data_IF_848883187351
#
_entry.id   IF_848883187351
#
_cell.length_a   1.000
_cell.length_b   1.000
_cell.length_c   1.000
_cell.angle_alpha   90.00
_cell.angle_beta   90.00
_cell.angle_gamma   90.00
#
_symmetry.space_group_name_H-M   'P 1'
#
loop_
_entity.id
_entity.type
_entity.pdbx_description
1 polymer ?
#
# COMPACT_ATOMS: atom_id res chain seq x y z
N UNK A 1 -28.25 3.83 -29.58
CA UNK A 1 -29.51 4.47 -28.80
C UNK A 1 -30.72 2.92 -28.91
N UNK A 2 -31.29 3.05 -28.29
CA UNK A 2 -31.87 2.76 -26.58
C UNK A 2 -32.22 1.52 -26.13
N UNK A 3 -31.50 0.95 -24.79
CA UNK A 3 -32.69 1.54 -23.87
C UNK A 3 -32.40 1.31 -22.28
N UNK A 4 -32.74 2.21 -21.69
CA UNK A 4 -33.03 1.90 -20.42
C UNK A 4 -34.18 1.38 -19.95
N UNK A 5 -33.79 1.17 -18.86
CA UNK A 5 -34.83 0.22 -17.92
C UNK A 5 -34.35 0.81 -16.49
N UNK A 6 -34.89 2.01 -15.70
CA UNK A 6 -35.29 1.89 -14.46
C UNK A 6 -36.14 1.16 -14.01
N UNK A 7 -36.24 1.08 -12.41
CA UNK A 7 -37.54 0.89 -11.74
C UNK A 7 -37.04 -0.83 -11.24
N UNK A 8 -37.63 -1.27 -9.46
CA UNK A 8 -38.20 -0.68 -8.01
C UNK A 8 -37.51 -0.70 -7.28
N UNK A 9 -37.70 -0.38 -5.99
CA UNK A 9 -37.81 -0.88 -4.52
C UNK A 9 -38.66 -1.40 -4.07
N UNK A 10 -38.22 -2.84 -3.84
CA UNK A 10 -39.21 -3.96 -2.72
C UNK A 10 -38.22 -3.93 -1.43
N UNK A 11 -39.04 -3.26 -0.81
CA UNK A 11 -39.19 -3.82 0.96
C UNK A 11 -40.24 -5.07 1.21
N UNK A 12 -40.07 -6.16 1.92
CA UNK A 12 -40.92 -6.84 2.29
C UNK A 12 -39.89 -7.51 3.63
N UNK A 13 -40.57 -7.54 4.88
CA UNK A 13 -40.41 -8.67 6.29
C UNK A 13 -40.64 -9.60 5.63
N UNK A 14 -40.17 -10.80 6.56
CA UNK A 14 -40.26 -11.92 6.92
C UNK A 14 -39.11 -13.18 6.56
N UNK A 15 -38.57 -13.69 7.12
CA UNK A 15 -37.44 -14.79 6.98
C UNK A 15 -37.79 -16.01 6.48
N UNK A 16 -36.30 -15.83 5.49
CA UNK A 16 -35.63 -17.63 5.37
C UNK A 16 -34.40 -17.10 4.77
N UNK A 17 -33.43 -17.74 5.30
CA UNK A 17 -32.06 -17.53 4.46
C UNK A 17 -32.04 -18.79 3.22
N UNK A 18 -31.94 -17.86 2.00
CA UNK A 18 -31.56 -18.85 1.15
C UNK A 18 -30.42 -18.50 0.33
N UNK A 19 -29.60 -19.27 0.04
CA UNK A 19 -28.13 -19.67 -0.71
C UNK A 19 -28.20 -19.60 -1.57
N UNK A 20 -28.35 -18.52 -2.25
CA UNK A 20 -28.18 -18.30 -4.00
C UNK A 20 -26.31 -18.55 -4.59
N UNK A 21 -25.99 -20.00 -4.61
CA UNK A 21 -24.86 -20.13 -5.27
C UNK A 21 -25.04 -19.93 -6.42
N UNK A 22 -24.19 -19.04 -7.06
CA UNK A 22 -23.94 -18.91 -8.81
C UNK A 22 -23.66 -19.89 -9.77
N UNK A 23 -24.33 -20.39 -10.51
CA UNK A 23 -23.87 -21.91 -11.32
C UNK A 23 -23.33 -20.55 -12.21
N UNK A 24 -21.72 -20.81 -12.68
CA UNK A 24 -21.22 -20.36 -13.95
C UNK A 24 -21.36 -21.80 -14.78
N UNK A 25 -21.35 -21.18 -16.39
CA UNK A 25 -21.94 -22.34 -17.11
C UNK A 25 -20.26 -22.20 -17.78
N UNK A 26 -20.08 -24.47 -18.02
CA UNK A 26 -18.88 -24.55 -19.00
C UNK A 26 -19.23 -24.78 -20.17
N UNK A 27 -18.43 -24.09 -21.07
CA UNK A 27 -18.12 -23.74 -22.37
C UNK A 27 -16.78 -25.47 -22.82
N UNK A 28 -17.23 -26.28 -23.08
CA UNK A 28 -16.59 -27.38 -23.43
C UNK A 28 -15.90 -27.06 -24.85
N UNK A 29 -14.24 -27.33 -25.42
CA UNK A 29 -13.66 -27.98 -26.84
C UNK A 29 -13.37 -29.24 -25.92
N UNK A 30 -13.66 -30.14 -26.79
CA UNK A 30 -12.97 -31.34 -26.92
C UNK A 30 -11.68 -31.30 -28.05
N UNK A 31 -10.77 -31.56 -27.74
CA UNK A 31 -10.08 -32.32 -29.03
C UNK A 31 -9.10 -33.39 -28.74
N UNK A 32 -9.47 -34.71 -28.76
CA UNK A 32 -8.94 -35.92 -28.37
C UNK A 32 -7.76 -36.21 -29.33
N UNK A 33 -6.70 -36.75 -28.63
CA UNK A 33 -5.44 -38.10 -29.13
C UNK A 33 -4.61 -38.17 -28.67
N UNK A 34 -4.91 -40.18 -28.40
CA UNK A 34 -4.33 -40.83 -27.38
C UNK A 34 -2.96 -41.25 -28.25
N UNK A 35 -2.23 -41.39 -26.83
CA UNK A 35 -0.82 -41.81 -26.66
C UNK A 35 -0.30 -43.11 -27.69
N UNK A 36 0.90 -43.82 -27.83
CA UNK A 36 1.69 -44.65 -26.33
C UNK A 36 2.79 -44.84 -26.36
N UNK A 37 3.76 -45.68 -26.02
CA UNK A 37 4.70 -45.48 -24.43
C UNK A 37 6.08 -45.69 -24.67
N UNK A 38 7.02 -45.35 -23.45
CA UNK A 38 7.98 -46.04 -23.04
C UNK A 38 9.17 -45.24 -22.24
N UNK A 39 9.93 -45.26 -21.14
CA UNK A 39 10.22 -46.18 -20.60
C UNK A 39 10.46 -46.10 -19.15
N UNK A 40 10.24 -47.11 -18.13
CA UNK A 40 10.87 -46.98 -17.03
C UNK A 40 12.29 -46.51 -16.60
N UNK A 41 12.68 -46.32 -15.95
CA UNK A 41 13.88 -46.11 -14.94
C UNK A 41 13.68 -45.40 -13.62
N UNK A 42 13.34 -46.65 -12.59
CA UNK A 42 13.91 -46.80 -10.85
C UNK A 42 14.93 -47.41 -10.26
N UNK A 43 15.35 -46.71 -9.24
CA UNK A 43 16.73 -46.65 -8.73
C UNK A 43 17.23 -45.55 -7.78
N UNK A 44 17.53 -45.19 -6.55
CA UNK A 44 17.61 -46.46 -5.29
C UNK A 44 17.11 -45.87 -4.02
N UNK A 45 16.08 -46.55 -3.41
CA UNK A 45 16.01 -46.80 -1.68
C UNK A 45 16.62 -47.42 -1.72
N UNK A 46 17.74 -46.60 0.11
CA UNK A 46 18.26 -47.25 0.65
C UNK A 46 17.64 -47.21 2.13
N UNK A 47 16.88 -47.73 2.80
CA UNK A 47 16.25 -48.11 4.17
C UNK A 47 17.08 -48.59 5.04
N UNK A 48 18.26 -48.11 5.48
CA UNK A 48 18.69 -49.04 6.61
C UNK A 48 18.60 -49.01 8.27
N UNK A 49 17.91 -50.32 7.97
CA UNK A 49 17.27 -50.72 9.40
C UNK A 49 17.79 -49.93 10.92
N UNK A 50 16.26 -49.91 12.14
CA UNK A 50 16.94 -50.12 13.32
C UNK A 50 17.15 -51.40 13.94
N UNK A 51 17.88 -51.47 14.91
CA UNK A 51 17.89 -52.36 16.04
C UNK A 51 18.10 -52.01 17.30
N UNK A 52 17.11 -51.54 18.20
CA UNK A 52 17.06 -51.64 19.30
C UNK A 52 17.94 -51.50 20.68
N UNK A 53 17.44 -50.69 21.83
CA UNK A 53 17.91 -50.29 23.11
C UNK A 53 18.81 -50.50 24.22
N UNK A 54 19.49 -49.81 24.73
CA UNK A 54 19.23 -49.86 26.56
C UNK A 54 19.30 -49.15 27.24
N UNK A 55 18.13 -48.86 28.11
CA UNK A 55 17.97 -48.40 29.64
C UNK A 55 19.53 -48.16 30.23
N UNK A 56 19.75 -47.41 31.19
CA UNK A 56 19.67 -47.63 32.45
C UNK A 56 19.95 -46.14 33.21
N UNK A 57 19.78 -45.92 34.48
CA UNK A 57 19.18 -45.03 35.00
C UNK A 57 19.96 -44.24 35.75
N UNK A 58 19.89 -43.04 36.03
CA UNK A 58 20.47 -42.22 37.34
C UNK A 58 22.39 -41.77 37.63
N UNK A 59 22.53 -40.22 38.68
CA UNK A 59 21.43 -39.49 38.77
C UNK A 59 21.78 -37.92 38.64
N UNK A 60 20.98 -36.93 38.94
CA UNK A 60 21.31 -35.52 39.23
C UNK A 60 22.81 -34.72 39.04
N UNK A 61 22.57 -33.91 38.89
CA UNK A 61 23.49 -32.43 38.61
C UNK A 61 22.24 -31.57 37.95
N UNK A 62 21.71 -31.17 38.83
CA UNK A 62 20.96 -29.17 38.53
C UNK A 62 22.27 -28.51 38.78
N UNK A 63 22.89 -28.03 37.36
CA UNK A 63 23.63 -27.06 36.86
C UNK A 63 22.73 -25.71 36.79
N UNK A 64 23.32 -24.93 38.05
CA UNK A 64 22.47 -23.16 38.22
C UNK A 64 23.54 -23.00 36.96
N UNK A 65 23.03 -22.30 36.38
CA UNK A 65 23.54 -21.39 35.34
C UNK A 65 23.35 -19.64 36.01
N UNK A 66 24.46 -19.35 36.54
CA UNK A 66 24.84 -17.94 37.02
C UNK A 66 24.47 -17.14 35.79
N UNK A 67 23.37 -16.05 35.80
CA UNK A 67 23.41 -15.24 34.99
C UNK A 67 24.62 -14.05 35.42
N UNK A 68 25.78 -14.04 34.54
CA UNK A 68 26.68 -13.03 34.34
C UNK A 68 26.28 -11.44 33.90
N UNK A 69 25.76 -10.71 34.52
CA UNK A 69 24.89 -9.62 34.29
C UNK A 69 26.02 -8.51 33.44
N UNK A 70 26.03 -8.68 31.86
CA UNK A 70 26.43 -7.90 30.95
C UNK A 70 26.44 -6.27 31.33
N UNK A 71 27.69 -6.12 31.27
CA UNK A 71 27.73 -4.57 31.34
C UNK A 71 27.34 -3.85 30.28
N UNK A 72 26.83 -2.27 30.37
CA UNK A 72 26.52 -1.95 29.14
C UNK A 72 27.88 -1.58 28.20
N UNK A 73 28.13 -1.76 27.12
CA UNK A 73 28.93 -1.35 25.85
C UNK A 73 28.93 0.07 25.65
N UNK A 74 29.18 0.97 26.10
CA UNK A 74 28.89 2.39 25.77
C UNK A 74 29.67 2.85 24.46
N UNK A 75 29.32 2.85 23.40
CA UNK A 75 29.51 3.19 21.92
C UNK A 75 29.27 4.70 21.81
N UNK A 76 29.92 5.48 21.92
CA UNK A 76 29.71 6.62 21.54
C UNK A 76 29.83 6.70 19.83
N UNK A 77 28.72 6.57 19.19
CA UNK A 77 28.77 7.15 18.03
C UNK A 77 27.76 8.34 18.19
N UNK A 78 28.09 9.67 18.36
CA UNK A 78 27.58 10.75 18.00
C UNK A 78 26.78 10.88 16.42
N UNK A 79 25.90 9.96 15.97
CA UNK A 79 25.16 10.44 14.74
C UNK A 79 24.64 11.47 15.00
N UNK A 80 25.23 12.85 13.79
CA UNK A 80 24.54 14.13 13.92
C UNK A 80 23.73 14.24 12.78
N UNK A 81 22.45 13.68 13.43
CA UNK A 81 21.62 13.79 12.36
C UNK A 81 20.93 15.14 12.89
N UNK A 82 21.20 16.14 11.70
CA UNK A 82 20.71 17.54 11.89
C UNK A 82 18.90 17.37 11.66
N UNK A 83 18.20 17.84 12.48
CA UNK A 83 16.98 17.48 12.43
C UNK A 83 16.39 18.75 11.35
N UNK A 84 16.03 18.17 10.08
CA UNK A 84 15.30 19.56 9.39
C UNK A 84 14.42 20.44 10.28
N UNK A 85 14.67 21.98 10.69
CA UNK A 85 13.73 22.19 10.94
C UNK A 85 12.65 23.11 10.55
N UNK A 86 11.83 22.22 10.49
CA UNK A 86 10.02 22.50 9.53
C UNK A 86 10.14 23.55 10.09
N UNK A 87 9.23 24.74 10.02
CA UNK A 87 8.80 25.48 10.74
C UNK A 87 7.50 24.43 11.40
N UNK A 88 6.92 24.66 12.71
CA UNK A 88 6.15 24.08 13.48
C UNK A 88 5.05 24.02 12.66
N UNK A 89 4.39 25.06 12.25
CA UNK A 89 3.18 25.02 11.01
C UNK A 89 2.99 24.03 10.34
N UNK A 90 3.91 23.59 9.66
CA UNK A 90 3.87 23.14 8.55
C UNK A 90 3.38 21.16 8.89
N UNK A 91 4.05 20.97 9.66
CA UNK A 91 3.96 19.55 10.50
C UNK A 91 2.20 19.80 11.03
N UNK A 92 1.92 20.62 11.59
CA UNK A 92 0.49 21.02 12.40
C UNK A 92 -0.28 20.94 11.04
N UNK A 93 -0.26 21.55 10.15
CA UNK A 93 -0.87 21.75 9.01
C UNK A 93 -1.51 20.47 8.59
N UNK A 94 -0.13 19.79 8.27
CA UNK A 94 -0.31 17.98 7.46
C UNK A 94 -1.39 17.64 8.17
N UNK A 95 -0.64 17.10 9.67
CA UNK A 95 -1.58 16.37 10.31
C UNK A 95 -3.02 16.67 10.88
N UNK A 96 -3.74 17.83 10.17
CA UNK A 96 -4.71 18.61 11.21
C UNK A 96 -5.49 17.70 11.35
N UNK A 97 -5.94 16.77 10.48
CA UNK A 97 -6.93 15.71 10.57
C UNK A 97 -6.63 14.51 11.76
N UNK A 98 -5.77 14.20 12.13
CA UNK A 98 -4.97 13.49 12.47
C UNK A 98 -4.23 12.44 11.92
N UNK A 99 -3.33 11.70 12.63
CA UNK A 99 -2.90 10.43 12.07
C UNK A 99 -3.52 9.29 11.54
N UNK A 100 -3.49 8.85 10.12
CA UNK A 100 -3.83 7.17 10.20
C UNK A 100 -3.44 6.19 11.26
N UNK A 101 -2.03 6.05 11.82
CA UNK A 101 -1.37 5.47 13.04
C UNK A 101 -0.14 5.71 13.22
N UNK A 102 0.67 5.85 14.50
CA UNK A 102 1.70 6.08 14.82
C UNK A 102 2.75 5.37 14.50
N UNK A 103 3.02 4.37 14.21
CA UNK A 103 3.71 3.37 13.82
C UNK A 103 5.02 4.03 12.87
N UNK A 104 6.46 3.62 13.45
CA UNK A 104 7.30 4.18 12.69
C UNK A 104 7.23 5.12 11.98
N UNK A 105 6.93 6.47 12.07
CA UNK A 105 6.81 7.53 11.74
C UNK A 105 8.14 8.42 11.59
N UNK A 106 7.75 8.97 10.30
CA UNK A 106 8.98 9.93 9.49
C UNK A 106 8.40 11.10 9.33
N UNK A 107 9.22 12.06 9.44
CA UNK A 107 8.88 13.48 9.01
C UNK A 107 9.67 13.63 7.02
N UNK A 108 9.08 14.44 6.46
CA UNK A 108 10.03 14.87 4.93
C UNK A 108 9.11 15.84 5.33
N UNK A 109 10.27 16.95 4.05
CA UNK A 109 10.07 18.41 4.21
C UNK A 109 8.45 18.28 3.77
N UNK A 110 8.29 17.82 2.84
CA UNK A 110 6.32 18.32 2.52
C UNK A 110 5.80 17.31 2.20
N UNK A 111 5.91 15.89 3.17
CA UNK A 111 5.34 14.87 3.70
C UNK A 111 5.41 14.32 4.96
N UNK A 112 4.77 12.84 5.08
CA UNK A 112 5.02 12.56 6.55
C UNK A 112 4.38 10.61 6.12
N UNK A 113 5.25 10.09 6.36
CA UNK A 113 5.14 8.79 6.07
C UNK A 113 5.29 7.61 7.49
N UNK A 114 4.26 6.56 7.70
CA UNK A 114 4.47 5.43 8.51
C UNK A 114 5.39 4.49 7.91
N UNK A 115 6.24 3.85 8.42
CA UNK A 115 7.11 2.78 7.66
C UNK A 115 6.61 1.13 8.05
N UNK A 116 6.67 0.57 7.32
CA UNK A 116 6.26 -0.89 7.42
C UNK A 116 7.49 -2.16 7.69
N UNK A 117 8.13 -1.71 8.84
CA UNK A 117 9.70 -2.73 8.79
C UNK A 117 9.11 -4.00 8.26
N UNK A 118 8.44 -4.13 8.07
CA UNK A 118 8.14 -5.94 7.90
C UNK A 118 7.84 -6.28 6.40
N UNK A 119 6.88 -5.52 6.02
CA UNK A 119 6.63 -5.64 4.56
C UNK A 119 8.10 -4.15 3.65
N UNK A 120 9.00 -3.63 4.24
CA UNK A 120 9.59 -2.51 3.52
C UNK A 120 9.15 -1.28 3.04
N UNK A 121 7.97 -1.54 2.81
CA UNK A 121 6.87 -0.48 2.26
C UNK A 121 6.29 0.52 3.24
N UNK A 122 5.88 1.68 3.24
CA UNK A 122 5.08 2.82 3.96
C UNK A 122 3.68 1.66 4.57
N UNK A 123 3.12 1.70 5.57
CA UNK A 123 2.15 2.06 6.00
C UNK A 123 1.41 2.53 5.01
N UNK A 124 1.52 4.06 5.30
CA UNK A 124 0.81 5.09 4.49
C UNK A 124 1.62 6.72 4.63
N UNK A 125 1.52 6.95 3.21
CA UNK A 125 2.01 8.56 3.85
C UNK A 125 0.71 9.19 3.10
N UNK A 126 1.24 10.87 4.11
CA UNK A 126 0.16 11.47 4.35
C UNK A 126 0.76 13.17 3.78
N UNK A 127 -0.32 13.58 2.78
CA UNK A 127 0.41 14.58 1.86
C UNK A 127 -0.73 15.95 1.93
N UNK A 128 0.01 17.38 2.26
CA UNK A 128 -0.96 18.19 2.24
C UNK A 128 -0.77 19.00 0.82
N UNK A 129 -1.61 19.42 -0.02
CA UNK A 129 -2.03 19.83 -1.02
C UNK A 129 -2.46 21.43 -1.04
N UNK A 130 -2.11 22.30 -1.67
CA UNK A 130 -2.50 23.56 -1.80
C UNK A 130 -2.38 24.19 -3.65
N UNK A 131 -2.80 25.00 -4.29
CA UNK A 131 -2.77 25.11 -5.47
C UNK A 131 -1.38 25.55 -5.41
N UNK A 132 -0.87 26.15 -4.73
CA UNK A 132 0.30 26.61 -4.80
C UNK A 132 1.35 26.00 -5.09
N UNK A 133 1.56 24.98 -3.73
CA UNK A 133 2.01 23.33 -4.15
C UNK A 133 2.05 22.47 -4.97
N UNK A 134 1.15 22.84 -5.50
CA UNK A 134 0.84 21.96 -7.30
C UNK A 134 1.08 22.72 -8.27
N UNK A 135 0.95 23.62 -8.28
CA UNK A 135 1.99 24.75 -9.54
C UNK A 135 3.05 24.22 -9.76
N UNK A 136 3.35 24.18 -11.16
CA UNK A 136 4.78 23.79 -11.60
C UNK A 136 5.67 24.58 -11.49
N UNK A 137 7.24 24.63 -10.77
CA UNK A 137 8.23 25.33 -10.55
C UNK A 137 9.41 24.90 -11.67
N UNK A 138 9.73 25.68 -12.54
CA UNK A 138 10.05 25.39 -13.68
C UNK A 138 11.51 24.90 -13.72
N UNK A 139 11.82 25.49 -12.19
CA UNK A 139 13.89 25.12 -12.23
C UNK A 139 14.09 23.78 -11.14
N UNK A 140 12.41 23.25 -11.18
CA UNK A 140 13.02 21.78 -10.41
C UNK A 140 12.51 20.51 -11.21
N UNK A 141 14.17 19.73 -11.53
CA UNK A 141 13.70 18.84 -12.84
C UNK A 141 13.35 17.44 -12.25
N UNK A 142 12.67 16.84 -12.28
CA UNK A 142 12.49 15.01 -12.02
C UNK A 142 13.39 14.37 -12.42
N UNK A 143 14.16 14.51 -13.74
CA UNK A 143 14.86 13.57 -14.57
C UNK A 143 16.18 13.75 -13.77
N UNK A 144 16.78 14.74 -13.16
CA UNK A 144 17.72 14.77 -12.08
C UNK A 144 17.81 13.81 -10.80
N UNK A 145 16.49 13.67 -10.52
CA UNK A 145 16.27 12.82 -9.00
C UNK A 145 16.49 10.84 -9.31
N UNK A 146 17.37 10.81 -8.15
CA UNK A 146 17.59 8.98 -7.72
C UNK A 146 17.12 8.26 -6.67
N UNK A 147 16.78 7.28 -7.20
CA UNK A 147 16.06 6.67 -6.22
C UNK A 147 17.33 6.06 -5.05
N UNK A 148 17.01 6.77 -3.88
CA UNK A 148 18.18 6.23 -2.80
C UNK A 148 17.55 5.33 -2.20
N UNK A 149 18.78 4.76 -1.07
CA UNK A 149 17.95 3.60 0.04
C UNK A 149 17.52 4.45 1.47
N UNK A 150 16.99 4.42 2.23
CA UNK A 150 16.85 5.27 3.47
C UNK A 150 17.37 4.84 4.58
N UNK A 151 18.66 5.63 4.44
CA UNK A 151 19.62 5.19 5.75
C UNK A 151 19.17 5.37 7.46
N UNK A 152 17.87 6.12 7.21
CA UNK A 152 17.26 6.29 8.86
C UNK A 152 16.66 4.94 9.26
N UNK A 153 16.24 3.57 7.78
CA UNK A 153 15.88 2.68 8.53
C UNK A 153 17.05 1.42 8.76
N UNK A 154 16.59 1.33 9.69
CA UNK A 154 17.80 0.08 10.18
C UNK A 154 18.20 -0.85 8.83
N UNK A 155 19.28 -1.52 8.47
CA UNK A 155 19.47 -2.34 7.58
C UNK A 155 18.62 -3.32 7.17
N UNK A 156 18.49 -4.72 8.25
CA UNK A 156 17.57 -5.38 8.13
C UNK A 156 15.99 -5.50 7.67
N UNK A 157 15.55 -3.67 8.16
CA UNK A 157 14.17 -3.29 7.61
C UNK A 157 14.37 -2.40 6.22
N UNK A 158 15.10 -2.21 5.78
CA UNK A 158 15.56 -1.15 4.26
C UNK A 158 15.39 -2.15 3.18
N UNK A 159 14.46 -1.61 2.10
CA UNK A 159 14.90 -2.03 1.06
C UNK A 159 15.36 -1.25 0.43
N UNK A 160 16.21 -1.78 -0.73
CA UNK A 160 17.45 -1.46 -1.75
C UNK A 160 16.83 -1.50 -3.07
N UNK A 161 17.89 -0.58 -4.16
CA UNK A 161 17.25 -0.88 -5.24
C UNK A 161 17.63 -2.06 -5.95
N UNK A 162 18.50 -3.11 -5.37
CA UNK A 162 18.76 -4.20 -5.83
C UNK A 162 17.42 -5.13 -5.71
N UNK A 163 16.48 -4.97 -4.97
CA UNK A 163 15.38 -5.57 -4.66
C UNK A 163 13.98 -4.98 -5.93
N UNK A 164 14.49 -3.99 -6.31
CA UNK A 164 13.56 -3.80 -7.34
C UNK A 164 13.97 -4.17 -8.81
N UNK A 165 15.62 -4.42 -8.69
CA UNK A 165 16.05 -4.83 -10.15
C UNK A 165 15.23 -5.94 -10.60
N UNK A 166 15.13 -5.99 -12.06
CA UNK A 166 14.40 -7.23 -12.88
C UNK A 166 13.61 -7.47 -11.97
N UNK A 167 12.49 -7.57 -10.74
CA UNK A 167 11.50 -7.85 -10.57
C UNK A 167 10.49 -7.69 -10.88
N UNK A 168 10.14 -7.34 -11.88
CA UNK A 168 8.98 -7.19 -12.69
C UNK A 168 8.45 -5.75 -12.50
N UNK A 169 8.32 -5.20 -11.67
CA UNK A 169 7.64 -4.27 -11.12
C UNK A 169 8.59 -2.66 -10.65
N UNK A 170 7.97 -1.77 -10.98
CA UNK A 170 8.33 0.05 -10.44
C UNK A 170 8.64 0.09 -9.39
N UNK A 171 9.23 1.10 -9.13
CA UNK A 171 9.34 2.08 -8.01
C UNK A 171 8.26 2.38 -8.12
N UNK A 172 7.33 2.27 -7.25
CA UNK A 172 5.56 2.62 -7.43
C UNK A 172 6.06 4.31 -6.28
N UNK A 173 5.94 5.26 -6.49
CA UNK A 173 5.61 6.53 -5.79
C UNK A 173 4.29 6.56 -4.50
N UNK A 174 4.13 6.18 -3.12
CA UNK A 174 3.27 6.87 -2.48
C UNK A 174 2.82 8.13 -2.54
N UNK A 175 3.59 8.80 -2.22
CA UNK A 175 3.81 10.07 -2.23
C UNK A 175 4.53 10.94 -3.29
N UNK A 176 3.63 10.90 -4.56
CA UNK A 176 4.25 11.12 -5.81
C UNK A 176 4.95 13.00 -5.89
N UNK A 177 6.02 12.50 -6.38
CA UNK A 177 7.16 13.50 -6.81
C UNK A 177 6.53 14.66 -7.54
N UNK A 178 5.66 14.52 -8.05
CA UNK A 178 4.81 15.76 -9.30
C UNK A 178 3.71 16.84 -7.99
N UNK A 179 3.65 16.35 -6.81
CA UNK A 179 2.91 17.16 -5.75
C UNK A 179 3.87 17.82 -5.00
N UNK A 180 4.85 17.45 -4.61
CA UNK A 180 6.49 18.16 -4.01
C UNK A 180 7.42 18.95 -5.02
N UNK A 181 7.15 19.94 -5.87
CA UNK A 181 7.40 20.86 -6.75
C UNK A 181 7.94 21.96 -6.23
N UNK A 182 7.79 22.62 -4.93
CA UNK A 182 8.44 23.56 -4.36
C UNK A 182 9.68 23.76 -4.36
N UNK A 183 10.30 22.08 -3.59
CA UNK A 183 11.61 22.71 -3.48
C UNK A 183 12.41 21.51 -3.90
N UNK A 184 13.57 21.52 -4.28
CA UNK A 184 14.80 20.53 -4.96
C UNK A 184 14.50 19.18 -3.93
N UNK A 185 14.74 19.64 -2.14
CA UNK A 185 14.98 18.45 -1.72
C UNK A 185 13.48 17.57 -1.24
N UNK A 186 12.25 18.69 -0.96
CA UNK A 186 11.08 17.67 -1.26
C UNK A 186 10.63 17.18 -1.98
N UNK A 187 11.45 17.05 -2.99
CA UNK A 187 11.15 16.24 -4.75
C UNK A 187 12.47 15.50 -4.50
N UNK A 188 13.12 15.40 -4.21
CA UNK A 188 14.59 14.82 -4.04
C UNK A 188 13.84 13.33 -2.70
N UNK A 189 13.50 13.80 -1.83
CA UNK A 189 12.73 12.85 -0.76
C UNK A 189 11.90 11.75 -0.73
N UNK A 190 10.80 12.01 -1.98
CA UNK A 190 9.86 10.84 -2.65
C UNK A 190 10.92 10.14 -3.02
N UNK A 191 12.03 10.68 -4.02
CA UNK A 191 12.96 8.96 -4.37
C UNK A 191 13.76 8.42 -3.82
N UNK A 192 13.09 8.49 -1.97
CA UNK A 192 14.05 7.60 -0.70
C UNK A 192 12.63 6.47 -1.09
N UNK A 193 13.52 5.17 -0.97
CA UNK A 193 12.88 3.71 -0.71
C UNK A 193 11.77 3.70 0.07
N UNK A 194 11.68 4.45 1.54
CA UNK A 194 10.67 3.89 2.37
C UNK A 194 9.50 4.89 1.83
N UNK A 195 9.12 5.29 0.48
CA UNK A 195 8.14 6.10 0.01
C UNK A 195 7.59 4.62 -0.59
N UNK A 196 7.84 3.97 -1.20
CA UNK A 196 8.15 3.38 -2.65
C UNK A 196 7.69 1.79 -2.11
N UNK A 197 6.62 1.39 -2.79
CA UNK A 197 6.36 0.16 -2.91
C UNK A 197 6.25 -0.81 -4.46
N UNK A 198 6.57 -2.08 -4.51
CA UNK A 198 6.13 -2.76 -5.95
C UNK A 198 4.76 -2.27 -6.58
N UNK A 199 4.71 -2.08 -7.87
CA UNK A 199 3.77 -1.14 -8.55
C UNK A 199 4.19 -2.01 -9.97
N UNK A 200 2.61 -2.71 -10.79
CA UNK A 200 3.17 -2.69 -11.67
C UNK A 200 3.47 -1.63 -13.13
N UNK A 201 3.98 -1.73 -13.64
CA UNK A 201 4.46 -0.49 -14.44
C UNK A 201 3.57 -0.03 -15.36
N UNK A 202 3.63 -1.02 -16.49
CA UNK A 202 2.52 -0.41 -17.66
C UNK A 202 1.08 -0.99 -17.63
N UNK A 203 0.57 -0.04 -17.36
CA UNK A 203 -1.18 -0.23 -17.18
C UNK A 203 -1.70 0.02 -15.45
N UNK A 204 -0.83 0.28 -15.13
CA UNK A 204 -1.31 0.96 -13.71
C UNK A 204 -0.34 2.21 -13.20
N UNK A 205 1.47 1.80 -12.24
CA UNK A 205 1.99 2.83 -12.30
C UNK A 205 1.84 4.10 -12.99
N UNK A 206 2.29 3.69 -14.38
CA UNK A 206 2.72 4.97 -15.21
C UNK A 206 1.43 5.23 -15.92
N UNK A 207 0.11 4.73 -15.81
CA UNK A 207 -0.67 5.07 -16.41
C UNK A 207 -2.08 4.94 -15.65
N UNK A 208 -2.60 3.84 -15.05
CA UNK A 208 -3.99 4.05 -13.82
C UNK A 208 -3.87 4.80 -13.00
N UNK A 209 -2.46 4.63 -12.44
CA UNK A 209 -2.43 5.68 -10.75
C UNK A 209 -2.42 6.73 -11.11
N UNK A 210 -1.25 7.13 -12.12
CA UNK A 210 -0.62 8.95 -12.61
C UNK A 210 -2.21 9.25 -13.01
N UNK A 211 -3.09 8.69 -13.23
CA UNK A 211 -4.56 9.67 -13.85
C UNK A 211 -5.20 9.76 -12.92
N UNK A 212 -5.17 9.08 -11.90
CA UNK A 212 -5.67 8.87 -10.16
C UNK A 212 -4.56 10.07 -9.11
N UNK A 213 -3.49 10.63 -9.96
CA UNK A 213 -2.57 11.09 -8.98
C UNK A 213 -2.55 12.45 -9.55
N UNK A 214 -3.02 12.64 -11.46
CA UNK A 214 -3.49 13.95 -11.69
C UNK A 214 -5.03 14.11 -11.36
N UNK A 215 -5.55 13.39 -11.40
CA UNK A 215 -7.14 13.85 -10.52
C UNK A 215 -7.03 14.60 -9.62
N UNK A 216 -5.92 14.04 -8.45
CA UNK A 216 -5.87 14.63 -7.24
C UNK A 216 -5.34 16.06 -6.95
N UNK A 217 -4.43 16.01 -7.95
CA UNK A 217 -3.65 17.50 -8.39
C UNK A 217 -4.99 18.50 -8.76
N UNK A 218 -5.90 17.86 -9.62
CA UNK A 218 -6.60 18.49 -10.37
C UNK A 218 -7.61 19.06 -9.09
N UNK A 219 -7.96 18.82 -8.13
CA UNK A 219 -8.72 18.98 -7.20
C UNK A 219 -8.22 20.05 -6.11
N UNK A 220 -6.20 19.56 -5.91
CA UNK A 220 -5.85 20.27 -5.10
C UNK A 220 -5.57 22.33 -6.00
N UNK A 221 -5.17 21.88 -7.27
CA UNK A 221 -5.16 23.49 -7.86
C UNK A 221 -6.85 24.28 -8.26
N UNK A 222 -8.33 23.61 -7.12
CA UNK A 222 -9.26 24.19 -7.35
C UNK A 222 -9.57 24.32 -6.21
N UNK A 223 -9.08 23.75 -5.18
CA UNK A 223 -9.77 24.05 -3.72
C UNK A 223 -9.02 24.41 -3.03
N UNK A 224 -9.08 25.25 -1.44
CA UNK A 224 -8.23 25.37 -0.61
C UNK A 224 -7.15 24.71 -0.17
N UNK A 225 -7.79 23.09 0.51
CA UNK A 225 -6.78 22.45 0.91
C UNK A 225 -7.33 21.39 0.58
N UNK A 226 -6.24 20.60 0.41
CA UNK A 226 -6.34 18.68 -0.29
C UNK A 226 -5.63 18.17 0.42
N UNK A 227 -6.06 17.17 1.23
CA UNK A 227 -5.24 16.07 2.31
C UNK A 227 -5.50 14.84 1.55
N UNK A 228 -4.11 14.19 1.50
CA UNK A 228 -4.40 12.84 0.90
C UNK A 228 -3.39 12.04 1.46
N UNK A 229 -4.24 10.42 2.05
CA UNK A 229 -4.03 9.92 2.75
C UNK A 229 -3.72 8.66 1.57
N UNK A 230 -2.25 8.02 1.23
CA UNK A 230 -1.82 7.19 0.35
C UNK A 230 -1.02 5.93 0.92
N UNK A 231 -1.82 4.59 0.52
CA UNK A 231 -0.63 3.01 1.24
C UNK A 231 -1.08 1.92 0.51
N UNK A 232 -0.52 0.72 0.79
CA UNK A 232 -0.77 -0.43 -0.15
C UNK A 232 -2.12 -1.06 0.73
N UNK A 233 -2.78 -2.04 0.07
CA UNK A 233 -3.26 -2.76 1.26
C UNK A 233 -3.11 -4.85 0.14
N UNK A 234 -3.26 -5.41 1.12
CA UNK A 234 -2.94 -7.01 1.36
C UNK A 234 -4.65 -7.41 1.64
N UNK A 235 -4.99 -7.50 0.60
CA UNK A 235 -6.93 -7.65 0.23
C UNK A 235 -6.67 -9.20 0.32
N UNK A 236 -7.80 -9.87 1.19
CA UNK A 236 -7.52 -11.61 1.19
C UNK A 236 -8.72 -12.12 -0.46
N UNK A 237 -8.14 -12.87 -1.06
CA UNK A 237 -8.41 -13.55 -2.06
C UNK A 237 -9.57 -15.25 -1.43
N UNK A 238 -10.52 -15.49 -2.07
CA UNK A 238 -11.33 -17.02 -2.01
C UNK A 238 -10.44 -17.69 -2.94
N UNK A 239 -9.99 -19.16 -2.11
CA UNK A 239 -9.80 -20.46 -2.90
C UNK A 239 -9.57 -21.28 -2.09
N UNK A 240 -10.25 -22.43 -2.28
CA UNK A 240 -10.80 -23.57 -2.05
C UNK A 240 -11.87 -23.79 -0.44
N UNK A 241 -12.46 -22.65 -0.91
CA UNK A 241 -13.54 -22.40 0.59
C UNK A 241 -13.27 -21.42 1.33
N UNK A 242 -11.68 -20.93 1.63
CA UNK A 242 -11.48 -20.19 2.22
C UNK A 242 -11.00 -19.04 2.08
N UNK A 243 -10.48 -18.16 2.88
CA UNK A 243 -9.92 -17.12 2.75
C UNK A 243 -8.30 -16.89 3.00
N UNK A 244 -7.71 -16.50 2.11
CA UNK A 244 -5.98 -16.77 1.98
C UNK A 244 -5.75 -14.89 1.76
N UNK A 245 -4.58 -14.09 2.09
CA UNK A 245 -3.99 -13.06 1.73
C UNK A 245 -2.85 -14.14 0.97
N UNK A 246 -2.37 -13.64 0.12
CA UNK A 246 -1.63 -14.25 -1.17
C UNK A 246 -0.49 -12.86 -1.55
N UNK A 247 0.29 -12.82 -1.41
CA UNK A 247 1.21 -11.39 -2.48
C UNK A 247 2.80 -11.89 -2.53
N UNK A 248 3.45 -11.70 -3.29
CA UNK A 248 4.55 -11.40 -3.85
C UNK A 248 5.49 -11.18 -3.04
N UNK A 249 6.49 -11.51 -2.86
CA UNK A 249 8.12 -10.87 -1.95
C UNK A 249 8.74 -10.55 -2.97
N UNK A 250 9.50 -9.81 -3.23
CA UNK A 250 10.70 -9.77 -4.18
C UNK A 250 12.05 -9.11 -3.45
N UNK A 251 13.07 -9.32 -4.05
CA UNK A 251 14.26 -9.17 -3.58
C UNK A 251 14.95 -10.25 -2.45
N UNK A 252 16.63 -9.59 -2.31
CA UNK A 252 17.07 -10.49 -1.09
C UNK A 252 16.16 -9.97 0.18
N UNK A 253 15.49 -8.89 0.59
CA UNK A 253 15.08 -8.15 1.36
C UNK A 253 13.80 -8.33 1.88
N UNK A 254 12.87 -9.21 0.75
CA UNK A 254 11.84 -9.70 0.85
C UNK A 254 10.66 -9.01 0.96
N UNK A 255 10.72 -7.84 -0.03
CA UNK A 255 9.98 -6.39 -0.18
C UNK A 255 8.37 -7.05 -0.59
N UNK A 256 6.98 -7.02 0.04
CA UNK A 256 6.15 -7.02 -0.12
C UNK A 256 5.60 -6.22 -1.58
N UNK A 257 5.07 -7.17 -2.67
CA UNK A 257 4.23 -6.62 -3.79
C UNK A 257 2.81 -6.10 -3.07
N UNK A 258 2.37 -4.90 -2.77
CA UNK A 258 0.86 -5.20 -2.15
C UNK A 258 -0.89 -5.93 -3.31
N UNK A 259 -0.95 -5.80 -2.89
CA UNK A 259 -2.16 -6.75 -4.11
C UNK A 259 -3.15 -5.36 -4.53
N UNK A 260 -3.43 -4.41 -3.98
CA UNK A 260 -3.85 -3.25 -3.97
C UNK A 260 -3.27 -2.09 -3.73
N UNK A 261 -3.74 -1.00 -4.18
CA UNK A 261 -3.44 0.46 -3.11
C UNK A 261 -4.57 1.57 -2.91
N UNK A 262 -4.46 2.33 -1.76
CA UNK A 262 -5.78 2.99 -1.76
C UNK A 262 -5.22 4.61 -1.71
N UNK A 263 -6.26 5.41 -1.83
CA UNK A 263 -5.96 6.84 -1.55
C UNK A 263 -7.20 7.40 -1.27
N UNK A 264 -7.22 8.04 0.16
CA UNK A 264 -8.33 8.74 1.22
C UNK A 264 -8.02 10.08 0.84
N UNK A 265 -8.88 10.90 0.45
CA UNK A 265 -8.65 12.39 -0.29
C UNK A 265 -10.01 13.22 0.55
N UNK A 266 -8.96 14.52 1.15
CA UNK A 266 -10.16 14.83 1.77
C UNK A 266 -10.21 16.49 1.27
N UNK A 267 -11.28 17.09 0.75
CA UNK A 267 -11.34 18.53 -0.15
C UNK A 267 -11.83 19.25 0.77
N UNK A 268 -10.78 20.56 0.84
CA UNK A 268 -11.68 21.53 1.69
C UNK A 268 -11.57 22.89 0.63
N UNK A 269 -12.89 22.85 0.63
CA UNK A 269 -13.26 23.91 -0.73
C UNK A 269 -12.92 25.30 0.02
N UNK A 270 -13.21 26.41 -0.63
CA UNK A 270 -13.20 27.61 -0.89
C UNK A 270 -14.07 28.08 0.46
N UNK A 271 -15.25 27.60 0.54
CA UNK A 271 -16.00 27.97 1.50
C UNK A 271 -16.09 27.13 2.61
N UNK A 272 -15.23 26.77 2.77
CA UNK A 272 -15.04 25.73 4.01
C UNK A 272 -16.02 24.33 4.21
N UNK A 273 -16.50 23.92 3.60
CA UNK A 273 -17.16 22.68 3.10
C UNK A 273 -16.02 21.79 2.95
N UNK A 274 -15.73 20.88 3.59
CA UNK A 274 -15.56 19.36 3.39
C UNK A 274 -16.25 18.22 2.52
N UNK A 275 -15.51 17.46 1.54
CA UNK A 275 -15.71 16.47 0.71
C UNK A 275 -14.75 15.35 0.91
N UNK A 276 -15.49 14.18 0.68
CA UNK A 276 -14.63 12.97 1.04
C UNK A 276 -14.54 12.06 -0.34
N UNK A 277 -13.05 11.65 -0.53
CA UNK A 277 -13.17 10.94 -1.87
C UNK A 277 -12.31 9.40 -1.79
N UNK A 278 -12.24 8.47 -1.47
CA UNK A 278 -11.84 7.48 -1.44
C UNK A 278 -11.68 6.52 -2.61
N UNK A 279 -10.49 5.65 -3.01
CA UNK A 279 -10.21 4.83 -3.95
C UNK A 279 -9.62 3.94 -3.48
N UNK A 280 -9.57 2.15 -4.49
CA UNK A 280 -8.71 1.35 -3.94
C UNK A 280 -8.85 0.98 -5.59
N UNK A 281 -7.34 0.54 -5.78
CA UNK A 281 -7.20 -0.01 -6.97
C UNK A 281 -6.04 -1.27 -6.87
N UNK A 282 -6.90 -2.38 -8.01
CA UNK A 282 -6.19 -3.14 -8.12
C UNK A 282 -4.52 -3.03 -8.55
N UNK A 283 -3.54 -3.36 -8.06
CA UNK A 283 -1.91 -3.67 -8.31
C UNK A 283 -1.78 -4.53 -9.92
N UNK A 284 -2.29 -4.41 -10.54
CA UNK A 284 -2.46 -5.03 -11.80
C UNK A 284 -2.68 -3.99 -12.95
N UNK A 285 -1.96 -4.36 -14.08
CA UNK A 285 -2.40 -3.67 -15.63
C UNK A 285 -3.96 -3.91 -15.85
N UNK A 286 -4.16 -2.40 -15.91
CA UNK A 286 -6.00 -2.02 -16.20
C UNK A 286 -5.89 -1.25 -17.82
N UNK A 287 -7.17 -1.75 -17.99
CA UNK A 287 -7.41 -0.43 -19.78
C UNK A 287 -7.27 0.72 -19.38
N UNK A 288 -6.29 1.37 -20.69
CA UNK A 288 -6.40 2.54 -20.56
C UNK A 288 -6.83 3.45 -20.42
N UNK A 289 -8.39 2.99 -21.22
CA UNK A 289 -9.47 4.24 -20.90
C UNK A 289 -9.93 3.87 -19.33
N UNK A 290 -10.18 3.35 -18.15
CA UNK A 290 -10.40 3.13 -17.45
C UNK A 290 -10.66 4.30 -16.44
N UNK A 291 -11.72 4.58 -16.07
CA UNK A 291 -11.95 5.67 -15.41
C UNK A 291 -11.53 5.66 -13.90
N UNK A 292 -11.03 7.04 -13.07
CA UNK A 292 -10.59 6.74 -11.57
C UNK A 292 -11.78 6.55 -11.24
N UNK A 293 -13.29 6.96 -11.42
CA UNK A 293 -14.00 7.01 -10.35
C UNK A 293 -14.20 5.50 -10.21
N UNK A 294 -14.32 4.90 -11.18
CA UNK A 294 -14.81 2.98 -10.95
C UNK A 294 -13.88 2.89 -9.54
N UNK A 295 -12.89 3.46 -9.15
CA UNK A 295 -12.36 2.75 -8.33
C UNK A 295 -12.52 3.61 -6.32
N UNK A 296 -14.00 4.52 -6.91
CA UNK A 296 -14.63 4.94 -5.71
C UNK A 296 -14.65 3.46 -4.29
N UNK A 297 -14.50 3.41 -3.13
CA UNK A 297 -14.67 2.95 -2.02
C UNK A 297 -15.20 3.36 -1.14
N UNK A 298 -15.94 2.40 -0.03
CA UNK A 298 -16.09 3.27 1.00
C UNK A 298 -15.42 3.48 2.25
N UNK A 299 -15.33 4.10 2.68
CA UNK A 299 -13.99 4.81 3.81
C UNK A 299 -13.75 3.62 4.69
N UNK A 300 -14.41 3.05 5.58
CA UNK A 300 -14.87 1.84 6.39
C UNK A 300 -14.03 0.06 5.70
N UNK A 301 -14.10 0.53 4.39
CA UNK A 301 -13.70 -0.73 3.62
C UNK A 301 -12.04 -0.82 3.74
N UNK A 302 -11.41 0.61 3.29
CA UNK A 302 -10.26 0.53 3.67
C UNK A 302 -9.71 0.97 4.99
N UNK A 303 -10.41 1.54 5.63
CA UNK A 303 -10.03 1.28 7.25
C UNK A 303 -9.72 -0.03 8.15
N UNK A 304 -10.96 -0.69 7.90
CA UNK A 304 -10.96 -2.38 7.63
C UNK A 304 -9.75 -2.83 7.61
N UNK A 305 -9.72 -2.77 6.42
CA UNK A 305 -8.40 -3.58 5.42
C UNK A 305 -7.20 -3.03 5.86
N UNK A 306 -7.09 -1.97 6.08
CA UNK A 306 -5.28 -1.19 6.44
C UNK A 306 -5.26 -1.49 7.59
N UNK A 307 -6.06 -1.01 8.66
CA UNK A 307 -5.88 -1.80 10.02
C UNK A 307 -5.30 -0.05 10.60
N UNK A 308 -6.00 1.13 10.11
CA UNK A 308 -5.79 2.32 9.88
C UNK A 308 -7.47 3.13 10.39
N UNK A 309 -6.99 4.34 10.70
CA UNK A 309 -8.29 5.43 11.17
C UNK A 309 -8.35 6.74 10.08
N UNK A 310 -9.08 7.10 9.43
CA UNK A 310 -8.24 8.37 9.01
C UNK A 310 -9.51 9.49 9.19
N UNK A 311 -8.74 10.27 9.51
CA UNK A 311 -9.37 11.62 9.74
C UNK A 311 -10.13 11.90 10.66
N UNK A 312 -9.49 11.27 11.96
CA UNK A 312 -10.49 10.91 13.36
C UNK A 312 -10.77 12.34 13.80
N UNK A 313 -10.09 13.34 13.40
CA UNK A 313 -10.17 14.44 13.92
C UNK A 313 -11.75 15.83 13.31
N UNK A 314 -12.24 15.14 12.24
CA UNK A 314 -13.24 15.43 11.59
C UNK A 314 -14.69 14.46 12.29
N UNK A 315 -15.26 15.93 12.52
CA UNK A 315 -16.27 15.13 13.75
C UNK A 315 -17.14 14.37 12.42
N UNK A 316 -18.71 13.36 12.89
CA UNK A 316 -18.97 12.37 12.12
C UNK A 316 -20.19 13.17 11.56
N UNK A 317 -20.38 13.03 10.15
CA UNK A 317 -21.20 14.17 9.78
C UNK A 317 -21.27 15.35 8.79
N UNK A 318 -20.14 15.76 9.10
CA UNK A 318 -18.91 16.81 8.70
C UNK A 318 -18.82 17.00 7.11
N UNK A 319 -18.87 15.87 6.76
CA UNK A 319 -18.83 15.76 5.26
C UNK A 319 -19.92 16.26 4.56
N UNK A 320 -19.67 17.41 3.70
CA UNK A 320 -20.66 17.59 2.35
C UNK A 320 -21.23 16.76 1.54
N UNK A 321 -19.47 16.01 0.75
CA UNK A 321 -20.26 15.16 -0.12
C UNK A 321 -19.37 14.07 0.02
N UNK A 322 -19.62 12.37 0.03
CA UNK A 322 -18.88 11.36 0.03
C UNK A 322 -18.66 10.55 -1.24
N UNK A 323 -17.83 10.32 -1.84
CA UNK A 323 -17.58 9.34 -3.02
C UNK A 323 -18.39 9.85 -4.49
N UNK A 324 -19.11 11.54 -3.71
CA UNK A 324 -19.94 12.20 -5.29
C UNK A 324 -18.55 12.53 -6.51
N UNK A 325 -18.86 11.60 -7.57
CA UNK A 325 -18.09 12.35 -8.58
C UNK A 325 -18.89 13.94 -9.17
N UNK A 326 -18.13 14.37 -10.23
CA UNK A 326 -18.08 15.38 -10.22
C UNK A 326 -19.29 15.38 -11.46
N UNK A 327 -20.42 15.99 -12.07
CA UNK A 327 -21.20 15.96 -12.63
C UNK A 327 -20.29 15.65 -14.14
N UNK A 328 -20.77 14.77 -14.95
CA UNK A 328 -19.98 14.37 -16.23
C UNK A 328 -21.03 15.34 -17.07
N UNK A 329 -20.06 16.19 -17.63
CA UNK A 329 -20.46 17.12 -18.59
C UNK A 329 -20.35 16.62 -20.13
N UNK A 330 -21.59 16.35 -20.17
CA UNK A 330 -21.59 15.54 -22.14
C UNK A 330 -21.31 16.70 -22.93
#
# INVERSE_FOLDING_TARGET
MPSFQRICTAACLGGSCISLGFIIGRVSKKETNELPPRQSHAENVETVSACNPLSKAGPNLYSLFTLSAATPYRTSAESSVIPVQQPANAVQNMVKYGFPSTDNLRSYEDFMLSYDRRNRVPNWVLEHLTPEKVTVNEGIERSKMQFVEDESVHAFHRATNKDYKNSGYDRGHMAAAANHRQSHNAMAQTFTLSNIAPQVGQGFNRDAWNNLEKYVRALARKNKNVYVCTGPLFLPQYENGKLFVKYEVIGQNHVAVPTHFFKVVVVENTSGQLELQSYVMPNQALPLDTKVHHFLAPLDMIERAAGLNFFQNIPKGTFHKVNSPPPIKY
#
